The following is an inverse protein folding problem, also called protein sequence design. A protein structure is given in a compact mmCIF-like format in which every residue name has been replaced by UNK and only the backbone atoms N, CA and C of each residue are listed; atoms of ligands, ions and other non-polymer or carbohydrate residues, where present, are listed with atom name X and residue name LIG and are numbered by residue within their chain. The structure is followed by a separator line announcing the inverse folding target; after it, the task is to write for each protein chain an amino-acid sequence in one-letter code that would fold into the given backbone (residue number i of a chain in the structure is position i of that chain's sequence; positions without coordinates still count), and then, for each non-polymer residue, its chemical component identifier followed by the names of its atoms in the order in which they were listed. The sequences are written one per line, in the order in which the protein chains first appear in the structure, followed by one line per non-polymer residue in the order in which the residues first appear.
data_IF_549863190518
#
_entry.id   IF_549863190518
#
_cell.length_a   1.000
_cell.length_b   1.000
_cell.length_c   1.000
_cell.angle_alpha   90.00
_cell.angle_beta   90.00
_cell.angle_gamma   90.00
#
_symmetry.space_group_name_H-M   'P 1'
#
loop_
_entity.id
_entity.type
_entity.pdbx_description
1 polymer ?
#
# COMPACT_ATOMS: atom_id res chain seq x y z
N UNK A 1 9.67 17.83 -14.43
CA UNK A 1 10.59 17.09 -15.12
C UNK A 1 10.04 15.85 -14.91
N UNK A 2 10.54 15.18 -16.22
CA UNK A 2 9.30 13.82 -16.11
C UNK A 2 10.54 12.96 -16.15
N UNK A 3 9.96 11.59 -15.15
CA UNK A 3 10.63 10.67 -14.47
C UNK A 3 9.33 9.01 -15.06
N UNK A 4 9.89 8.33 -15.37
CA UNK A 4 9.28 7.05 -15.61
C UNK A 4 8.25 6.45 -14.23
N UNK A 5 7.03 6.32 -14.09
CA UNK A 5 6.07 6.20 -13.26
C UNK A 5 5.45 7.34 -12.48
N UNK A 6 6.43 8.48 -12.85
CA UNK A 6 5.86 10.03 -12.57
C UNK A 6 6.25 9.73 -10.72
N UNK A 7 4.92 10.54 -9.85
CA UNK A 7 5.38 10.31 -8.32
C UNK A 7 4.43 8.83 -7.94
N UNK A 8 3.39 8.99 -8.05
CA UNK A 8 2.70 7.72 -7.22
C UNK A 8 2.81 6.23 -7.99
N UNK A 9 3.22 5.82 -9.26
CA UNK A 9 3.91 4.53 -9.32
C UNK A 9 4.90 4.26 -8.71
N UNK A 10 6.32 5.24 -8.39
CA UNK A 10 7.37 5.05 -8.18
C UNK A 10 7.28 4.48 -6.84
N UNK A 11 6.24 5.15 -6.11
CA UNK A 11 6.23 4.79 -4.30
C UNK A 11 5.33 4.05 -4.54
N UNK A 12 4.86 3.46 -5.12
CA UNK A 12 4.06 2.42 -4.99
C UNK A 12 4.87 1.13 -6.03
N UNK A 13 5.27 1.11 -6.89
CA UNK A 13 6.48 0.13 -6.36
C UNK A 13 7.61 -0.06 -5.35
N UNK A 14 7.79 0.74 -4.55
CA UNK A 14 8.35 0.90 -3.42
C UNK A 14 8.01 -0.14 -2.23
N UNK A 15 6.70 0.33 -2.23
CA UNK A 15 5.72 0.32 -1.28
C UNK A 15 5.12 -1.48 -1.71
N UNK A 16 5.18 -2.06 -3.00
CA UNK A 16 5.14 -3.21 -3.38
C UNK A 16 6.21 -4.37 -2.74
N UNK A 17 7.67 -3.75 -3.02
CA UNK A 17 8.64 -4.73 -2.75
C UNK A 17 8.79 -4.88 -1.13
N UNK A 18 8.45 -3.96 -0.47
CA UNK A 18 8.52 -4.25 0.93
C UNK A 18 7.03 -4.91 1.31
N UNK A 19 5.70 -4.71 0.76
CA UNK A 19 4.77 -6.04 1.20
C UNK A 19 5.12 -7.37 0.80
N UNK A 20 6.00 -7.42 -0.45
CA UNK A 20 5.88 -9.07 -0.78
C UNK A 20 6.71 -9.42 0.04
N UNK A 21 8.12 -8.86 0.63
CA UNK A 21 8.89 -9.21 1.36
C UNK A 21 8.76 -9.40 2.85
N UNK A 22 7.21 -8.73 3.76
CA UNK A 22 6.74 -8.64 4.70
C UNK A 22 6.16 -10.34 4.72
N UNK A 23 5.69 -10.08 3.56
CA UNK A 23 4.52 -11.75 3.42
C UNK A 23 5.41 -12.26 3.41
N UNK A 24 6.45 -12.81 2.46
CA UNK A 24 7.23 -14.14 1.99
C UNK A 24 7.82 -14.09 3.23
N UNK A 25 8.63 -13.52 4.18
CA UNK A 25 9.39 -13.68 5.47
C UNK A 25 8.37 -14.32 6.79
N UNK A 26 7.04 -14.07 6.59
CA UNK A 26 5.88 -13.96 7.46
C UNK A 26 6.00 -13.82 8.58
N UNK A 27 6.01 -12.02 8.42
CA UNK A 27 6.24 -11.23 9.77
C UNK A 27 4.70 -10.62 9.66
N UNK A 28 3.88 -10.89 8.73
CA UNK A 28 2.36 -10.37 8.64
C UNK A 28 1.48 -11.12 7.64
N UNK A 29 0.65 -11.35 8.12
CA UNK A 29 -0.57 -11.99 6.76
C UNK A 29 -1.36 -10.55 6.10
N UNK A 30 -2.01 -11.15 4.73
CA UNK A 30 -2.31 -9.91 3.81
C UNK A 30 -3.46 -9.07 4.37
N UNK A 31 -4.25 -9.94 5.64
CA UNK A 31 -5.17 -9.04 6.32
C UNK A 31 -4.79 -8.34 7.75
N UNK A 32 -3.80 -8.74 8.05
CA UNK A 32 -2.89 -7.70 8.82
C UNK A 32 -2.15 -6.36 8.37
N UNK A 33 -1.81 -6.60 6.94
CA UNK A 33 -1.06 -6.08 6.47
C UNK A 33 -1.85 -4.92 5.99
N UNK A 34 -2.64 -5.09 5.45
CA UNK A 34 -4.19 -4.33 5.31
C UNK A 34 -5.28 -3.13 5.97
N UNK A 35 -4.78 -3.98 7.24
CA UNK A 35 -5.53 -3.51 8.32
C UNK A 35 -4.61 -2.20 9.24
N UNK A 36 -3.05 -2.78 9.22
CA UNK A 36 -2.35 -1.97 9.85
C UNK A 36 -1.78 -0.85 8.73
N UNK A 37 -1.79 -0.66 7.61
CA UNK A 37 -1.71 0.29 6.43
C UNK A 37 -3.00 1.37 6.33
N UNK A 38 -4.56 0.90 6.19
CA UNK A 38 -5.79 1.44 6.66
C UNK A 38 -6.00 2.46 8.01
N UNK A 39 -5.74 1.26 8.87
CA UNK A 39 -5.45 1.77 10.40
C UNK A 39 -4.22 3.47 10.68
N UNK A 40 -3.29 2.83 10.07
CA UNK A 40 -2.24 3.79 10.56
C UNK A 40 -1.99 4.92 9.16
N UNK A 41 -1.22 4.46 8.37
CA UNK A 41 -0.51 4.87 7.48
C UNK A 41 -1.68 5.77 6.54
N UNK A 42 -2.55 5.48 5.96
CA UNK A 42 -3.36 6.01 4.93
C UNK A 42 -3.55 7.16 5.43
N UNK A 43 -4.56 7.40 7.19
CA UNK A 43 -5.17 8.44 7.75
C UNK A 43 -3.91 9.30 7.90
N UNK A 44 -3.34 9.47 7.84
CA UNK A 44 -1.72 10.37 8.68
C UNK A 44 -1.47 10.81 6.93
N UNK A 45 -0.97 9.89 5.66
CA UNK A 45 -0.64 10.50 4.44
C UNK A 45 -2.29 11.28 4.28
N UNK A 46 -3.15 11.01 4.73
CA UNK A 46 -4.41 11.96 4.19
C UNK A 46 -4.40 13.40 4.68
N UNK A 47 -3.58 13.56 5.87
CA UNK A 47 -3.91 14.71 7.16
C UNK A 47 -2.93 15.36 6.65
N UNK A 48 -1.68 14.82 6.81
CA UNK A 48 -0.08 15.56 6.31
C UNK A 48 0.98 15.25 4.67
N UNK A 49 0.25 13.98 4.15
CA UNK A 49 0.97 13.98 3.12
C UNK A 49 2.48 12.87 3.43
N UNK A 50 3.38 12.80 2.47
CA UNK A 50 4.40 12.34 2.47
C UNK A 50 5.33 12.97 3.44
N UNK A 51 5.32 14.46 2.63
CA UNK A 51 6.46 15.40 2.70
C UNK A 51 6.46 16.07 4.14
N UNK A 52 5.25 16.68 4.42
CA UNK A 52 4.96 17.36 5.54
C UNK A 52 5.20 16.71 6.59
N UNK A 53 4.72 15.43 6.89
CA UNK A 53 5.30 14.37 8.27
C UNK A 53 6.71 14.54 8.81
N UNK A 54 7.19 15.21 7.64
CA UNK A 54 9.00 15.05 8.18
C UNK A 54 8.77 15.93 9.20
N UNK A 55 8.13 17.33 8.68
CA UNK A 55 8.16 18.68 10.04
C UNK A 55 7.42 18.37 11.43
N UNK A 56 6.48 17.00 11.44
CA UNK A 56 6.09 16.75 12.74
C UNK A 56 7.07 15.81 13.36
N UNK A 57 7.88 14.95 12.36
CA UNK A 57 8.83 14.24 13.07
C UNK A 57 9.93 14.72 13.69
N UNK A 58 9.99 15.62 12.88
CA UNK A 58 11.52 16.24 13.26
C UNK A 58 12.11 15.54 11.76
N UNK A 59 13.03 16.61 11.06
CA UNK A 59 14.25 16.28 10.05
C UNK A 59 15.03 16.00 10.66
N UNK A 60 15.99 16.49 11.94
CA UNK A 60 16.96 15.77 12.84
C UNK A 60 16.93 14.27 12.51
N UNK A 61 15.59 14.02 13.45
CA UNK A 61 15.36 12.30 14.07
C UNK A 61 15.07 11.79 12.38
N UNK A 62 14.50 12.09 11.26
CA UNK A 62 14.77 11.64 10.44
C UNK A 62 15.75 11.59 9.49
N UNK A 63 16.87 12.70 9.69
CA UNK A 63 18.27 12.30 9.01
C UNK A 63 19.16 10.99 9.92
N UNK A 64 18.77 11.24 10.91
CA UNK A 64 19.86 10.30 11.97
C UNK A 64 19.21 8.80 11.27
N UNK A 65 17.76 8.97 11.60
CA UNK A 65 17.23 7.17 11.02
C UNK A 65 18.21 7.16 9.87
N UNK A 66 18.36 7.32 8.67
CA UNK A 66 19.05 7.48 7.25
C UNK A 66 20.41 7.28 7.89
N UNK A 67 20.89 8.13 8.23
CA UNK A 67 22.57 7.98 8.73
C UNK A 67 22.37 6.48 9.65
N UNK A 68 21.84 6.08 10.85
CA UNK A 68 22.07 4.83 11.22
C UNK A 68 21.94 3.54 10.35
N UNK A 69 21.21 3.92 9.62
CA UNK A 69 20.54 2.52 8.74
C UNK A 69 19.48 1.45 9.34
N UNK A 70 18.92 2.10 10.01
CA UNK A 70 17.98 1.17 11.11
C UNK A 70 16.97 0.42 10.17
N UNK A 71 17.29 0.74 9.06
CA UNK A 71 16.11 -0.35 8.07
C UNK A 71 16.83 -0.95 6.93
N UNK A 72 17.09 -1.86 6.57
CA UNK A 72 17.95 -2.83 5.54
C UNK A 72 16.74 -2.67 4.31
N UNK A 73 17.04 -1.98 3.52
CA UNK A 73 16.05 -2.12 2.47
C UNK A 73 15.94 -3.57 1.69
N UNK A 74 15.35 -4.26 1.31
CA UNK A 74 15.04 -5.61 0.56
C UNK A 74 15.12 -5.29 -0.69
N UNK A 75 16.12 -6.37 -1.48
CA UNK A 75 16.21 -6.29 -2.70
C UNK A 75 15.01 -6.54 -3.46
N UNK A 76 15.14 -5.83 -4.78
CA UNK A 76 13.97 -5.63 -5.44
C UNK A 76 14.03 -7.49 -6.52
N UNK A 77 13.03 -7.81 -5.90
CA UNK A 77 12.96 -8.61 -6.96
C UNK A 77 11.74 -8.80 -8.01
N UNK A 78 12.05 -8.94 -9.33
CA UNK A 78 11.18 -9.38 -10.40
C UNK A 78 10.10 -10.28 -10.39
N UNK A 79 10.26 -11.30 -9.56
CA UNK A 79 9.63 -12.35 -9.32
C UNK A 79 9.15 -13.06 -7.62
N UNK A 80 8.40 -12.10 -7.35
CA UNK A 80 8.65 -12.34 -5.80
C UNK A 80 7.23 -13.58 -5.35
N UNK A 81 7.93 -14.80 -4.64
CA UNK A 81 7.05 -15.56 -4.31
C UNK A 81 6.22 -15.47 -4.25
N UNK A 82 5.87 -14.72 -2.87
CA UNK A 82 3.83 -13.75 -2.55
C UNK A 82 3.26 -13.77 -3.56
N UNK A 83 3.63 -13.42 -4.64
CA UNK A 83 2.64 -13.14 -5.70
C UNK A 83 2.62 -13.95 -6.77
N UNK A 84 3.91 -14.74 -7.16
CA UNK A 84 3.89 -15.44 -7.89
C UNK A 84 3.32 -16.98 -7.96
N UNK A 85 3.52 -16.98 -6.45
CA UNK A 85 2.69 -18.56 -6.14
C UNK A 85 1.39 -18.73 -6.11
N UNK A 86 0.64 -17.42 -6.19
CA UNK A 86 -0.86 -17.31 -6.35
C UNK A 86 -1.44 -17.10 -8.08
N UNK A 87 -0.61 -16.43 -9.04
CA UNK A 87 -0.31 -16.61 -10.19
C UNK A 87 0.17 -17.94 -10.93
N UNK A 88 0.68 -18.66 -10.74
CA UNK A 88 1.27 -20.08 -11.00
C UNK A 88 -0.41 -21.38 -10.50
N UNK A 89 -0.64 -20.94 -9.22
CA UNK A 89 -2.19 -21.62 -9.50
C UNK A 89 -2.77 -20.91 -9.91
N UNK A 90 -2.89 -20.02 -10.59
CA UNK A 90 -4.15 -19.43 -11.54
C UNK A 90 -5.10 -18.96 -10.73
N UNK A 91 -4.92 -18.37 -9.52
CA UNK A 91 -5.84 -17.59 -8.21
C UNK A 91 -5.20 -15.91 -8.69
N UNK A 92 -5.75 -15.44 -9.52
CA UNK A 92 -5.72 -14.00 -9.98
C UNK A 92 -6.59 -12.99 -9.30
N UNK A 93 -7.33 -13.27 -8.13
CA UNK A 93 -7.66 -12.23 -7.63
C UNK A 93 -9.28 -12.51 -7.83
N UNK A 94 -10.38 -11.14 -7.69
CA UNK A 94 -11.55 -11.31 -8.43
C UNK A 94 -11.83 -11.57 -10.03
N UNK A 95 -10.48 -11.65 -10.32
CA UNK A 95 -10.96 -12.51 -11.95
C UNK A 95 -11.39 -13.83 -12.22
N UNK A 96 -11.25 -14.51 -11.06
CA UNK A 96 -10.95 -16.07 -10.70
C UNK A 96 -11.32 -16.15 -9.35
N UNK A 97 -12.28 -15.36 -8.55
CA UNK A 97 -12.92 -15.69 -7.47
C UNK A 97 -11.71 -16.02 -6.50
N UNK A 98 -10.35 -15.92 -6.23
CA UNK A 98 -9.20 -16.56 -5.56
C UNK A 98 -7.68 -15.63 -5.68
N UNK A 99 -7.49 -15.19 -4.45
CA UNK A 99 -6.09 -14.30 -4.72
C UNK A 99 -5.65 -14.62 -3.35
N UNK A 100 -4.88 -13.44 -2.81
CA UNK A 100 -4.62 -13.29 -1.32
C UNK A 100 -6.17 -13.64 -0.45
N UNK A 101 -6.98 -13.35 -1.11
CA UNK A 101 -8.18 -13.48 -0.63
C UNK A 101 -9.33 -14.57 -1.30
N UNK A 102 -9.76 -14.64 -0.37
CA UNK A 102 -10.91 -15.57 -1.32
C UNK A 102 -12.59 -14.96 -1.29
N UNK A 103 -12.76 -15.05 -2.33
CA UNK A 103 -13.99 -14.12 -3.07
C UNK A 103 -15.32 -15.02 -3.88
N UNK A 104 -15.15 -16.47 -3.09
CA UNK A 104 -15.79 -17.35 -4.01
C UNK A 104 -17.34 -17.06 -3.35
N UNK A 105 -18.29 -16.90 -4.51
CA UNK A 105 -19.80 -16.68 -4.08
C UNK A 105 -20.58 -15.30 -4.54
N UNK A 106 -18.98 -14.45 -5.16
CA UNK A 106 -19.41 -12.81 -4.83
C UNK A 106 -19.33 -13.06 -7.04
N UNK A 107 -20.09 -12.06 -7.75
CA UNK A 107 -19.46 -11.67 -8.48
C UNK A 107 -18.50 -10.61 -8.80
N UNK A 108 -17.83 -10.35 -9.85
CA UNK A 108 -16.66 -9.23 -9.97
C UNK A 108 -17.75 -8.29 -9.97
N UNK A 109 -18.77 -8.11 -10.87
CA UNK A 109 -19.64 -6.46 -10.88
C UNK A 109 -19.81 -5.98 -9.30
N UNK A 110 -20.64 -6.97 -8.16
CA UNK A 110 -20.55 -6.77 -7.52
C UNK A 110 -19.17 -6.20 -6.45
N UNK A 111 -18.55 -6.81 -6.32
CA UNK A 111 -16.83 -6.69 -5.43
C UNK A 111 -16.54 -5.52 -5.96
N UNK A 112 -16.57 -4.81 -7.53
CA UNK A 112 -16.55 -3.58 -7.94
C UNK A 112 -17.01 -2.35 -7.84
N UNK A 113 -18.78 -3.28 -7.76
CA UNK A 113 -19.41 -1.74 -7.16
C UNK A 113 -18.96 -1.58 -5.49
N UNK A 114 -19.23 -2.58 -4.53
CA UNK A 114 -18.61 -2.04 -3.04
C UNK A 114 -17.56 -1.19 -3.11
N UNK A 115 -16.34 -1.78 -3.83
CA UNK A 115 -15.15 -0.75 -3.84
C UNK A 115 -15.41 0.37 -3.99
N UNK A 116 -15.91 0.70 -5.19
CA UNK A 116 -16.49 2.42 -5.69
C UNK A 116 -17.10 2.70 -4.65
N UNK A 117 -18.09 2.26 -3.81
CA UNK A 117 -18.87 2.96 -3.23
C UNK A 117 -18.14 3.24 -2.20
N UNK A 118 -17.69 2.88 -1.78
CA UNK A 118 -16.33 2.68 -0.36
C UNK A 118 -15.60 3.78 -0.64
N UNK A 119 -14.76 3.79 -2.07
CA UNK A 119 -13.97 4.74 -2.36
C UNK A 119 -14.50 6.22 -2.29
N UNK A 120 -15.91 6.04 -2.81
CA UNK A 120 -16.40 7.22 -2.52
C UNK A 120 -17.00 8.05 -1.78
N UNK A 121 -17.73 7.05 -0.43
CA UNK A 121 -17.46 7.68 0.37
C UNK A 121 -16.01 8.40 1.51
N UNK A 122 -15.45 7.45 1.16
CA UNK A 122 -13.83 8.05 1.50
C UNK A 122 -13.38 9.47 0.83
N UNK A 123 -13.85 9.43 -0.12
CA UNK A 123 -13.08 11.01 -1.00
C UNK A 123 -14.53 11.92 -0.53
N UNK A 124 -15.88 11.86 -0.54
CA UNK A 124 -16.67 12.54 0.66
C UNK A 124 -16.08 12.73 1.64
N UNK A 125 -15.66 11.92 2.64
CA UNK A 125 -15.32 12.41 4.14
C UNK A 125 -14.01 12.98 3.87
N UNK A 126 -13.18 13.32 3.27
CA UNK A 126 -11.80 13.32 2.88
C UNK A 126 -11.35 14.83 1.95
N UNK A 127 -12.56 14.91 1.14
CA UNK A 127 -11.95 15.76 -0.03
C UNK A 127 -11.72 16.82 0.31
N UNK A 128 -12.10 17.80 1.66
CA UNK A 128 -11.52 18.72 2.13
C UNK A 128 -10.23 18.91 2.65
N UNK A 129 -9.36 17.57 3.02
CA UNK A 129 -8.31 17.60 3.26
C UNK A 129 -7.06 17.68 1.80
N UNK A 130 -7.70 17.24 1.09
CA UNK A 130 -6.87 17.48 -0.44
C UNK A 130 -6.16 18.77 -0.28
N UNK A 131 -6.86 19.87 -0.22
CA UNK A 131 -6.20 21.32 -0.09
C UNK A 131 -6.02 22.08 1.25
N UNK A 132 -6.12 20.59 2.31
CA UNK A 132 -5.79 21.42 3.75
C UNK A 132 -4.13 21.50 3.97
N UNK A 133 -3.11 22.20 4.66
CA UNK A 133 -2.19 22.60 4.91
C UNK A 133 -2.39 23.17 6.12
N UNK A 134 -1.33 22.30 7.17
CA UNK A 134 -1.54 22.56 8.66
C UNK A 134 -0.01 23.31 8.71
#
# INVERSE_FOLDING_TARGET
KYVPGYIINRIQILLNTEVFYLLENGVCTPEQMDMAVKASLMPRGMVLGLVQRYDFTGLDISANNIINGSYVMPETSKHPAALFDHVDKGELGIKTGKGFYDYAGRSREELCAKRDHLLFRVLQATGDLIDATI
#
